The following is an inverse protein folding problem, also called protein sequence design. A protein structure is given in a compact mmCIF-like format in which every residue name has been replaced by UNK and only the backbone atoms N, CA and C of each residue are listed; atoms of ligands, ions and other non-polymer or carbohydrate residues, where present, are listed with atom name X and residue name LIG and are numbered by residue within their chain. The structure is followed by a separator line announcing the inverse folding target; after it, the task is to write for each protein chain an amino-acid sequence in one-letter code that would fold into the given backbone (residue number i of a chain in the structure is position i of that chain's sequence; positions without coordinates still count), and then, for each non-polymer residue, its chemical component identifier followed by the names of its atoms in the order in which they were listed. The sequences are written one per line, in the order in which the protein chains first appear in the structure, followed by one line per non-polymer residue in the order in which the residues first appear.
data_IF_463944994808
#
_entry.id   IF_463944994808
#
_cell.length_a   1.000
_cell.length_b   1.000
_cell.length_c   1.000
_cell.angle_alpha   90.00
_cell.angle_beta   90.00
_cell.angle_gamma   90.00
#
_symmetry.space_group_name_H-M   'P 1'
#
loop_
_entity.id
_entity.type
_entity.pdbx_description
1 polymer ?
#
# COMPACT_ATOMS: atom_id res chain seq x y z
N UNK A 1 -17.63 -6.61 -14.63
CA UNK A 1 -16.73 -6.67 -13.82
C UNK A 1 -15.80 -7.51 -13.68
N UNK A 2 -14.80 -7.63 -14.50
CA UNK A 2 -13.52 -8.96 -13.94
C UNK A 2 -13.26 -8.80 -12.42
N UNK A 3 -13.70 -9.98 -12.04
CA UNK A 3 -13.30 -10.37 -10.45
C UNK A 3 -11.79 -10.14 -10.59
N UNK A 4 -11.43 -9.54 -9.71
CA UNK A 4 -9.79 -9.86 -9.80
C UNK A 4 -9.15 -11.57 -9.42
N UNK A 5 -8.41 -11.50 -10.07
CA UNK A 5 -7.21 -12.92 -10.20
C UNK A 5 -6.64 -12.75 -8.40
N UNK A 6 -5.92 -14.00 -7.91
CA UNK A 6 -5.20 -14.02 -6.62
C UNK A 6 -3.78 -13.34 -7.03
N UNK A 7 -3.46 -13.86 -8.16
CA UNK A 7 -1.98 -13.23 -8.79
C UNK A 7 -2.33 -11.73 -9.03
N UNK A 8 -3.10 -11.47 -9.89
CA UNK A 8 -3.40 -9.64 -9.70
C UNK A 8 -3.11 -9.08 -8.55
N UNK A 9 -4.18 -9.26 -7.39
CA UNK A 9 -4.18 -9.38 -6.14
C UNK A 9 -3.05 -9.16 -5.52
N UNK A 10 -1.74 -10.01 -5.70
CA UNK A 10 -0.65 -10.05 -4.99
C UNK A 10 0.09 -9.49 -5.64
N UNK A 11 0.47 -9.00 -7.05
CA UNK A 11 0.68 -7.87 -7.46
C UNK A 11 0.42 -6.51 -7.35
N UNK A 12 -0.69 -6.52 -6.92
CA UNK A 12 -0.94 -5.00 -6.50
C UNK A 12 -0.24 -4.83 -5.18
N UNK A 13 -0.81 -5.67 -4.28
CA UNK A 13 -0.37 -5.90 -2.92
C UNK A 13 1.41 -5.59 -2.98
N UNK A 14 2.24 -5.76 -3.57
CA UNK A 14 3.25 -5.90 -3.74
C UNK A 14 3.87 -4.59 -4.07
N UNK A 15 2.93 -3.56 -4.90
CA UNK A 15 3.28 -2.54 -5.65
C UNK A 15 2.77 -1.56 -4.62
N UNK A 16 1.97 -1.78 -3.41
CA UNK A 16 1.36 -0.70 -2.55
C UNK A 16 2.86 -0.98 -1.12
N UNK A 17 3.66 -2.00 -0.90
CA UNK A 17 4.28 -2.22 0.04
C UNK A 17 5.33 -1.98 -0.54
N UNK A 18 5.82 -1.60 -1.53
CA UNK A 18 6.87 -1.19 -1.95
C UNK A 18 6.60 0.04 -2.05
N UNK A 19 5.90 1.03 -2.94
CA UNK A 19 5.68 2.19 -2.41
C UNK A 19 5.58 3.10 -1.19
N UNK A 20 4.98 2.04 -0.34
CA UNK A 20 5.42 2.49 1.41
C UNK A 20 6.72 2.56 1.62
N UNK A 21 6.96 1.74 1.39
CA UNK A 21 8.76 1.60 1.59
C UNK A 21 9.32 2.67 0.83
N UNK A 22 9.22 3.44 0.01
CA UNK A 22 9.83 4.32 -0.37
C UNK A 22 9.58 5.63 -0.04
N UNK A 23 8.28 5.51 0.24
CA UNK A 23 7.58 6.98 1.10
C UNK A 23 8.09 7.12 2.61
N UNK A 24 8.75 5.97 3.33
CA UNK A 24 8.84 5.99 4.33
C UNK A 24 10.81 6.17 4.25
N UNK A 25 11.31 6.01 3.18
CA UNK A 25 12.80 6.54 2.87
C UNK A 25 12.86 7.70 2.75
N UNK A 26 11.93 8.29 1.80
CA UNK A 26 11.85 9.46 1.47
C UNK A 26 11.14 10.51 2.70
N UNK A 27 10.42 10.05 3.81
CA UNK A 27 10.15 10.85 4.44
C UNK A 27 11.61 11.23 5.49
N UNK A 28 11.94 9.86 5.74
CA UNK A 28 13.03 9.39 6.49
C UNK A 28 14.64 10.44 5.95
N UNK A 29 15.06 10.88 4.30
CA UNK A 29 15.68 11.82 3.94
C UNK A 29 15.46 13.10 3.86
N UNK A 30 13.61 13.00 4.30
CA UNK A 30 13.45 15.10 4.00
C UNK A 30 13.49 15.76 5.30
N UNK A 31 13.31 14.85 6.60
CA UNK A 31 13.26 15.38 7.75
C UNK A 31 13.60 16.18 8.15
N UNK A 32 13.13 17.68 7.81
CA UNK A 32 13.41 18.81 8.24
C UNK A 32 12.48 19.94 7.49
N UNK A 33 12.11 19.39 6.32
CA UNK A 33 11.35 20.33 5.32
C UNK A 33 9.80 20.61 5.42
N UNK A 34 8.96 20.54 6.24
CA UNK A 34 7.94 20.97 6.33
C UNK A 34 6.71 19.62 5.31
N UNK A 35 7.19 18.91 4.96
CA UNK A 35 6.46 17.66 4.08
C UNK A 35 6.61 16.51 5.10
N UNK A 36 6.31 16.32 5.60
CA UNK A 36 7.01 14.85 6.84
C UNK A 36 5.11 14.98 6.75
N UNK A 37 4.42 15.52 7.06
CA UNK A 37 2.79 15.78 7.07
C UNK A 37 2.06 15.10 5.86
N UNK A 38 2.41 15.55 4.80
CA UNK A 38 1.71 15.05 3.48
C UNK A 38 2.39 13.52 3.16
N UNK A 39 3.93 13.02 3.70
CA UNK A 39 4.32 11.65 3.68
C UNK A 39 3.16 10.80 4.26
N UNK A 40 3.10 11.27 5.26
CA UNK A 40 2.26 10.81 6.71
C UNK A 40 1.18 10.40 6.11
N UNK A 41 0.41 11.46 5.97
CA UNK A 41 -0.97 11.15 4.84
C UNK A 41 -1.14 10.00 3.68
N UNK A 42 0.34 9.82 2.78
CA UNK A 42 0.05 8.97 1.44
C UNK A 42 0.42 7.77 2.40
N UNK A 43 1.15 7.67 2.91
CA UNK A 43 1.57 6.45 3.94
C UNK A 43 0.31 5.71 4.47
N UNK A 44 -0.39 6.44 5.15
CA UNK A 44 -2.00 6.34 5.99
C UNK A 44 -3.40 5.34 5.09
N UNK A 45 -3.36 6.45 3.74
CA UNK A 45 -3.77 5.95 2.99
C UNK A 45 -3.34 4.92 2.40
N UNK A 46 -2.00 4.37 2.00
CA UNK A 46 -1.10 3.22 0.80
C UNK A 46 -1.75 2.17 2.10
N UNK A 47 -1.61 2.22 3.35
CA UNK A 47 -1.81 0.84 4.09
C UNK A 47 -3.16 0.48 4.60
N UNK A 48 -4.25 1.50 4.29
CA UNK A 48 -5.50 1.34 3.87
C UNK A 48 -5.76 0.49 2.90
N UNK A 49 -5.27 0.79 1.78
CA UNK A 49 -5.69 0.14 0.86
C UNK A 49 -5.04 -1.28 0.55
N UNK A 50 -3.72 -1.53 1.26
CA UNK A 50 -3.35 -2.88 1.25
C UNK A 50 -3.69 -3.53 2.68
N UNK A 51 -4.56 -3.06 3.14
CA UNK A 51 -5.45 -3.93 4.54
C UNK A 51 -6.73 -4.67 3.61
N UNK A 52 -7.24 -3.47 2.40
CA UNK A 52 -8.23 -3.75 1.59
C UNK A 52 -8.27 -5.11 0.60
N UNK A 53 -6.92 -5.19 0.35
CA UNK A 53 -6.70 -5.93 -1.07
C UNK A 53 -6.19 -6.94 -0.45
N UNK A 54 -5.31 -7.20 0.74
CA UNK A 54 -4.57 -8.40 1.56
C UNK A 54 -6.36 -8.67 2.25
N UNK A 55 -7.64 -8.56 2.86
CA UNK A 55 -8.45 -9.09 3.06
C UNK A 55 -9.40 -9.70 2.04
N UNK A 56 -9.26 -9.14 0.72
CA UNK A 56 -10.10 -9.45 -0.27
C UNK A 56 -9.04 -10.59 -1.17
N UNK A 57 -7.67 -11.05 -1.22
CA UNK A 57 -6.90 -11.69 -1.54
C UNK A 57 -7.24 -13.16 -0.55
N UNK A 58 -7.43 -12.78 0.73
CA UNK A 58 -7.91 -13.69 1.98
C UNK A 58 -9.01 -14.60 1.86
N UNK A 59 -10.27 -13.55 1.78
CA UNK A 59 -11.31 -13.93 1.43
C UNK A 59 -11.54 -14.94 -0.38
N UNK A 60 -10.81 -14.73 -1.19
CA UNK A 60 -10.49 -15.62 -2.68
C UNK A 60 -9.82 -16.84 -1.93
N UNK A 61 -8.72 -16.35 -1.52
CA UNK A 61 -7.65 -17.58 -0.93
C UNK A 61 -8.41 -18.54 -0.50
N UNK A 62 -9.69 -18.39 0.32
CA UNK A 62 -10.77 -19.30 1.17
C UNK A 62 -11.62 -19.97 0.56
N UNK A 63 -12.08 -19.45 -0.77
CA UNK A 63 -13.39 -20.01 -0.86
C UNK A 63 -13.06 -21.06 -2.25
#
# INVERSE_FOLDING_TARGET
MADLTLAELDQRIAAIRQNISDLVEQAAAYSGAGDDSRAADRIAQQEQELRRLTALRDKISKQ
#
